data_IF_584027148727
#
_entry.id   IF_584027148727
#
_cell.length_a   1.000
_cell.length_b   1.000
_cell.length_c   1.000
_cell.angle_alpha   90.00
_cell.angle_beta   90.00
_cell.angle_gamma   90.00
#
_symmetry.space_group_name_H-M   'P 1'
#
loop_
_entity.id
_entity.type
_entity.pdbx_description
1 polymer ?
#
# COMPACT_ATOMS: atom_id res chain seq x y z
N UNK A 1 -1.30 41.52 5.53
CA UNK A 1 -0.03 40.61 4.79
C UNK A 1 -1.59 39.30 5.08
N UNK A 2 -1.22 38.73 3.54
CA UNK A 2 -2.29 37.43 3.82
C UNK A 2 -1.44 36.33 3.59
N UNK A 3 -1.08 35.69 4.70
CA UNK A 3 -0.05 34.43 4.60
C UNK A 3 -0.68 33.33 3.50
N UNK A 4 -0.20 33.25 2.53
CA UNK A 4 -0.36 33.08 1.20
C UNK A 4 -0.48 31.39 1.47
N UNK A 5 -1.75 31.11 1.08
CA UNK A 5 -1.89 29.09 1.19
C UNK A 5 -0.73 28.08 0.68
N UNK A 6 0.29 28.22 1.49
CA UNK A 6 1.74 27.46 1.20
C UNK A 6 0.32 25.68 1.63
N UNK A 7 0.48 25.15 0.54
CA UNK A 7 -0.09 23.20 1.15
C UNK A 7 0.66 23.35 1.75
N UNK A 8 -0.05 22.23 2.67
CA UNK A 8 0.85 21.87 4.11
C UNK A 8 1.09 19.90 2.99
N UNK A 9 1.75 20.25 2.82
CA UNK A 9 2.14 18.92 1.64
C UNK A 9 3.35 18.31 2.28
N UNK A 10 3.27 17.07 2.49
CA UNK A 10 4.62 16.02 3.29
C UNK A 10 5.16 15.60 1.64
N UNK A 11 6.09 15.74 1.19
CA UNK A 11 7.17 15.33 0.31
C UNK A 11 7.94 14.27 0.60
N UNK A 12 7.96 13.17 0.42
CA UNK A 12 8.82 12.29 0.61
C UNK A 12 9.85 11.60 -0.41
N UNK A 13 10.88 11.45 -0.86
CA UNK A 13 11.90 11.07 -1.88
C UNK A 13 12.82 10.13 -1.20
N UNK A 14 13.67 9.27 -2.15
CA UNK A 14 14.39 8.99 -2.28
C UNK A 14 15.59 9.72 -3.00
N UNK A 15 17.23 10.14 -2.15
CA UNK A 15 17.91 10.74 -2.84
C UNK A 15 18.48 10.09 -3.51
N UNK A 16 19.85 10.41 -4.00
CA UNK A 16 20.79 9.63 -4.86
C UNK A 16 21.89 8.78 -4.23
N UNK A 17 21.94 9.37 -2.60
CA UNK A 17 22.67 8.36 -2.25
C UNK A 17 21.51 7.35 -1.26
N UNK A 18 20.76 7.29 -1.54
CA UNK A 18 19.72 6.05 -1.39
C UNK A 18 19.08 6.38 0.39
N UNK A 19 19.34 7.62 0.26
CA UNK A 19 18.42 8.24 1.89
C UNK A 19 17.51 8.74 1.46
N UNK A 20 16.31 8.54 2.59
CA UNK A 20 14.98 9.49 2.70
C UNK A 20 14.77 9.97 2.91
N UNK A 21 13.98 11.14 2.24
CA UNK A 21 14.29 12.81 2.27
C UNK A 21 12.65 13.17 2.71
N UNK A 22 12.09 13.75 3.66
CA UNK A 22 11.23 13.84 4.34
C UNK A 22 11.35 15.71 4.70
N UNK A 23 10.30 16.13 3.73
CA UNK A 23 10.30 17.15 3.49
C UNK A 23 8.74 17.99 3.44
N UNK A 24 8.60 19.18 4.40
CA UNK A 24 7.21 20.17 4.60
C UNK A 24 7.20 20.96 3.57
N UNK A 25 5.99 21.07 2.71
CA UNK A 25 6.35 21.93 1.34
C UNK A 25 7.07 21.88 0.20
N UNK A 26 6.62 22.18 -0.71
CA UNK A 26 7.03 21.78 -2.21
C UNK A 26 8.80 22.72 -2.65
N UNK A 27 9.31 23.38 -1.60
CA UNK A 27 10.12 24.10 -1.75
C UNK A 27 11.19 23.41 -1.30
N UNK A 28 12.39 23.42 -2.46
CA UNK A 28 13.74 22.67 -2.15
C UNK A 28 14.42 23.46 -1.30
N UNK A 29 14.58 24.69 -0.87
CA UNK A 29 15.02 25.20 0.10
C UNK A 29 14.71 24.80 1.77
N UNK A 30 13.63 24.05 2.08
CA UNK A 30 13.07 24.47 3.15
C UNK A 30 13.68 22.75 3.93
N UNK A 31 13.49 23.20 4.76
CA UNK A 31 14.85 21.24 5.79
C UNK A 31 13.67 20.84 6.05
N UNK A 32 14.39 19.54 5.63
CA UNK A 32 14.39 18.27 4.97
C UNK A 32 14.97 17.15 6.16
N UNK A 33 14.48 15.81 6.92
CA UNK A 33 14.57 15.20 7.72
C UNK A 33 15.31 13.90 6.73
N UNK A 34 16.64 13.69 7.50
CA UNK A 34 17.16 12.64 6.35
C UNK A 34 17.08 11.41 6.95
N UNK A 35 16.32 10.18 7.16
CA UNK A 35 16.71 8.48 7.35
C UNK A 35 17.73 8.22 6.64
N UNK A 36 18.92 7.43 7.41
CA UNK A 36 19.82 6.84 6.82
C UNK A 36 19.19 5.87 6.26
N UNK A 37 20.56 5.07 5.18
CA UNK A 37 19.74 3.75 3.99
C UNK A 37 19.56 2.33 5.49
N UNK A 38 20.35 2.40 6.79
CA UNK A 38 20.51 1.64 7.96
C UNK A 38 19.67 2.14 8.61
N UNK A 39 18.58 3.29 8.51
CA UNK A 39 17.49 3.41 9.73
C UNK A 39 16.71 2.66 10.43
N UNK A 40 16.30 1.32 9.40
CA UNK A 40 15.37 0.06 9.38
C UNK A 40 16.12 -0.81 9.43
N UNK A 41 17.61 -0.75 9.29
CA UNK A 41 18.11 -2.01 9.55
C UNK A 41 18.78 -2.71 8.12
N UNK A 42 19.28 -3.53 8.13
CA UNK A 42 19.91 -4.10 6.07
C UNK A 42 18.42 -4.43 5.36
N UNK A 43 18.62 -3.97 4.36
CA UNK A 43 17.18 -3.80 3.50
C UNK A 43 16.76 -5.05 2.98
N UNK A 44 18.10 -6.01 3.31
CA UNK A 44 17.52 -7.30 3.01
C UNK A 44 16.86 -8.20 3.98
N UNK A 45 16.96 -7.67 5.19
CA UNK A 45 16.37 -8.09 5.89
C UNK A 45 14.55 -8.22 6.51
N UNK A 46 14.47 -9.29 6.38
CA UNK A 46 12.73 -9.37 6.71
C UNK A 46 11.92 -7.98 7.56
N UNK A 47 13.00 -7.47 8.64
CA UNK A 47 12.51 -7.17 9.63
C UNK A 47 12.68 -5.53 9.10
N UNK A 48 13.36 -5.15 8.54
CA UNK A 48 13.81 -3.85 8.21
C UNK A 48 12.80 -3.69 7.07
N UNK A 49 12.31 -4.75 6.21
CA UNK A 49 10.78 -4.81 5.37
C UNK A 49 9.17 -4.18 6.04
N UNK A 50 9.68 -5.03 7.20
CA UNK A 50 8.36 -4.89 8.29
C UNK A 50 8.74 -3.73 9.27
N UNK A 51 9.71 -3.17 9.12
CA UNK A 51 9.89 -1.43 9.90
C UNK A 51 9.54 -0.75 9.28
N UNK A 52 10.06 -0.85 7.75
CA UNK A 52 9.73 0.28 6.71
C UNK A 52 8.43 -0.32 6.23
N UNK A 53 7.67 -1.11 6.12
CA UNK A 53 5.90 -1.18 5.94
C UNK A 53 5.32 -0.57 6.79
N UNK A 54 5.37 -0.61 8.26
CA UNK A 54 5.26 -0.04 9.49
C UNK A 54 5.19 1.80 9.44
N UNK A 55 6.68 2.22 8.57
CA UNK A 55 6.86 3.29 8.85
C UNK A 55 5.51 4.31 7.67
N UNK A 56 5.49 3.62 6.59
CA UNK A 56 4.62 4.19 5.30
C UNK A 56 3.08 4.11 5.87
N UNK A 57 2.84 2.86 6.55
CA UNK A 57 1.22 2.85 6.94
C UNK A 57 0.88 3.98 7.97
N UNK A 58 1.97 4.38 9.26
CA UNK A 58 1.71 5.28 10.08
C UNK A 58 1.83 6.65 9.31
N UNK A 59 2.44 7.04 8.69
CA UNK A 59 2.62 8.25 7.40
C UNK A 59 0.75 8.30 6.63
N UNK A 60 0.42 6.92 5.69
CA UNK A 60 -0.55 7.01 5.31
C UNK A 60 -1.46 7.31 6.72
N UNK A 61 -1.67 7.07 7.55
CA UNK A 61 -2.59 6.58 9.07
C UNK A 61 -3.29 7.91 9.24
N UNK A 62 -1.42 8.86 9.45
CA UNK A 62 -1.55 10.74 10.16
C UNK A 62 -2.23 11.57 8.69
N UNK A 63 -2.11 11.09 7.52
CA UNK A 63 -3.05 11.99 6.53
C UNK A 63 -4.28 11.78 6.84
N UNK A 64 -5.55 12.16 7.43
CA UNK A 64 -6.85 12.84 6.98
C UNK A 64 -6.78 12.85 5.40
N UNK A 65 -7.39 12.40 4.45
CA UNK A 65 -8.03 12.28 2.78
C UNK A 65 -8.47 13.53 2.88
N UNK A 66 -7.43 14.21 2.10
CA UNK A 66 -8.33 15.88 1.97
C UNK A 66 -8.88 15.93 1.20
N UNK A 67 -10.54 16.37 1.02
CA UNK A 67 -11.23 16.15 0.45
C UNK A 67 -11.10 17.02 -1.15
N UNK A 68 -10.95 16.36 -1.93
CA UNK A 68 -10.61 16.43 -3.51
C UNK A 68 -8.78 16.52 -3.89
N UNK A 69 -8.56 15.64 -3.17
CA UNK A 69 -6.86 15.36 -3.34
C UNK A 69 -7.10 13.63 -4.08
N UNK A 70 -6.45 13.27 -5.29
CA UNK A 70 -6.80 12.33 -5.84
C UNK A 70 -5.78 11.62 -5.43
N UNK A 71 -6.41 10.06 -4.89
CA UNK A 71 -5.40 8.64 -4.46
C UNK A 71 -4.19 8.75 -4.75
N UNK A 72 -3.42 8.43 -4.16
CA UNK A 72 -1.90 8.36 -4.71
C UNK A 72 -2.07 6.70 -5.60
N UNK A 73 -0.83 6.13 -6.16
CA UNK A 73 -0.48 6.41 -7.63
C UNK A 73 -1.47 5.77 -8.09
N UNK A 74 -2.24 6.92 -9.00
CA UNK A 74 -3.52 6.12 -9.87
C UNK A 74 -3.82 4.76 -10.33
N UNK A 75 -4.45 4.13 -9.76
CA UNK A 75 -4.35 2.61 -10.14
C UNK A 75 -5.44 3.01 -11.14
N UNK A 76 -4.98 3.20 -12.63
CA UNK A 76 -5.60 3.73 -13.80
C UNK A 76 -6.66 2.90 -14.01
N UNK A 77 -7.80 3.61 -13.26
CA UNK A 77 -8.92 2.88 -13.60
C UNK A 77 -9.60 1.89 -13.23
N UNK A 78 -10.89 1.47 -13.21
CA UNK A 78 -11.60 0.52 -12.41
C UNK A 78 -10.88 -1.22 -12.61
N UNK A 79 -10.18 -1.60 -13.68
CA UNK A 79 -9.65 -2.73 -14.38
C UNK A 79 -8.06 -2.90 -14.04
N UNK A 80 -7.23 -1.70 -13.77
CA UNK A 80 -5.83 -1.84 -13.13
C UNK A 80 -5.97 -2.46 -11.59
N UNK A 81 -7.60 -1.78 -10.48
CA UNK A 81 -7.91 -2.26 -9.81
C UNK A 81 -8.02 -3.33 -9.19
N UNK A 82 -8.34 -4.05 -10.55
CA UNK A 82 -8.74 -5.82 -10.56
C UNK A 82 -7.51 -6.12 -10.85
N UNK A 83 -7.10 -5.94 -11.54
CA UNK A 83 -5.15 -6.55 -11.52
C UNK A 83 -4.79 -6.46 -10.08
N UNK A 84 -4.59 -5.48 -9.65
CA UNK A 84 -4.08 -5.13 -9.30
C UNK A 84 -4.83 -6.19 -7.15
N UNK A 85 -6.19 -6.90 -7.80
CA UNK A 85 -6.49 -7.68 -6.58
C UNK A 85 -5.94 -9.03 -7.03
N UNK A 86 -5.77 -8.84 -8.10
CA UNK A 86 -5.66 -10.37 -9.14
C UNK A 86 -3.70 -10.82 -8.36
N UNK A 87 -3.72 -9.68 -8.59
CA UNK A 87 -1.91 -9.42 -8.07
C UNK A 87 -1.81 -9.63 -7.19
N UNK A 88 -2.09 -9.26 -5.67
CA UNK A 88 -2.13 -9.49 -4.23
C UNK A 88 -2.66 -10.28 -3.89
N UNK A 89 -3.75 -11.25 -4.37
CA UNK A 89 -4.19 -12.49 -4.34
C UNK A 89 -3.33 -13.60 -4.36
N UNK A 90 -2.78 -13.69 -5.56
CA UNK A 90 -2.08 -14.65 -5.65
C UNK A 90 -0.48 -14.91 -4.86
N UNK A 91 -0.10 -13.11 -4.73
CA UNK A 91 1.03 -13.43 -3.32
C UNK A 91 0.77 -13.75 -2.24
N UNK A 92 -0.41 -13.01 -1.76
CA UNK A 92 -1.49 -13.61 -0.41
C UNK A 92 -0.82 -15.46 -0.60
N UNK A 93 -1.85 -16.50 -1.37
CA UNK A 93 -1.48 -17.62 -1.67
C UNK A 93 0.06 -17.94 -1.64
N UNK A 94 0.76 -17.51 -2.23
CA UNK A 94 2.66 -18.07 -2.59
C UNK A 94 2.92 -17.55 -1.13
N UNK A 95 2.85 -16.71 -0.51
CA UNK A 95 3.43 -16.09 0.88
C UNK A 95 2.19 -16.46 1.97
N UNK A 96 1.49 -17.23 2.54
CA UNK A 96 0.48 -17.72 2.99
C UNK A 96 0.49 -16.47 4.32
N UNK A 97 0.44 -15.09 3.09
CA UNK A 97 -0.41 -14.03 4.59
C UNK A 97 -1.25 -13.48 4.06
N UNK A 98 -2.42 -12.82 5.53
CA UNK A 98 -3.55 -12.64 5.32
C UNK A 98 -3.69 -11.22 5.16
N UNK A 99 -2.58 -10.77 5.56
CA UNK A 99 -2.01 -9.39 5.16
C UNK A 99 -2.21 -8.84 3.88
N UNK A 100 -1.81 -9.12 2.90
CA UNK A 100 -1.79 -9.34 1.64
C UNK A 100 -3.20 -9.80 0.88
N UNK A 101 -4.35 -10.98 1.83
CA UNK A 101 -5.27 -11.17 1.40
C UNK A 101 -6.32 -10.14 1.65
N UNK A 102 -5.92 -9.33 2.76
CA UNK A 102 -6.84 -8.34 2.87
C UNK A 102 -6.58 -6.88 1.79
N UNK A 103 -5.58 -7.08 1.42
CA UNK A 103 -5.42 -5.47 0.79
C UNK A 103 -5.90 -6.03 -0.79
N UNK A 104 -5.87 -7.25 -1.01
CA UNK A 104 -6.64 -7.89 -2.41
C UNK A 104 -7.82 -7.30 -2.20
N UNK A 105 -8.84 -7.95 -0.89
CA UNK A 105 -9.87 -7.69 -1.06
C UNK A 105 -10.07 -6.24 -0.99
N UNK A 106 -9.39 -5.17 -0.48
CA UNK A 106 -10.10 -3.90 -0.47
C UNK A 106 -9.87 -3.32 -2.25
N UNK A 107 -8.81 -3.63 -3.11
CA UNK A 107 -8.65 -3.42 -4.35
C UNK A 107 -9.94 -3.82 -5.11
N UNK A 108 -10.31 -5.17 -4.88
CA UNK A 108 -11.43 -5.68 -5.52
C UNK A 108 -12.78 -4.97 -5.34
N UNK A 109 -13.29 -4.38 -3.96
CA UNK A 109 -13.97 -3.96 -3.59
C UNK A 109 -14.51 -2.30 -4.29
N UNK A 110 -12.92 -1.68 -4.08
CA UNK A 110 -13.02 -0.45 -5.02
C UNK A 110 -13.45 -0.45 -6.85
N UNK A 111 -12.57 -1.24 -6.76
CA UNK A 111 -13.05 -1.65 -8.62
C UNK A 111 -14.44 -2.24 -8.59
N UNK A 112 -14.68 -2.80 -7.66
CA UNK A 112 -16.71 -3.24 -8.14
C UNK A 112 -17.24 -2.02 -7.81
N UNK A 113 -17.10 -1.18 -6.46
CA UNK A 113 -17.44 0.00 -6.42
C UNK A 113 -17.16 1.08 -7.84
N UNK A 114 -16.62 0.63 -8.74
CA UNK A 114 -16.42 1.63 -9.56
C UNK A 114 -16.85 1.19 -10.88
N UNK A 115 -17.75 0.00 -10.84
CA UNK A 115 -18.33 -0.46 -11.57
C UNK A 115 -17.81 -1.22 -12.53
N UNK A 116 -16.49 -2.13 -12.16
CA UNK A 116 -16.25 -2.65 -13.09
C UNK A 116 -16.39 -4.18 -13.05
N UNK A 117 -17.11 -4.43 -14.52
CA UNK A 117 -18.29 -5.93 -14.55
C UNK A 117 -17.53 -7.15 -14.03
N UNK A 118 -16.02 -7.06 -14.53
CA UNK A 118 -15.64 -8.19 -13.57
C UNK A 118 -15.34 -8.28 -12.00
N UNK A 119 -15.12 -7.39 -11.51
CA UNK A 119 -14.81 -7.10 -10.19
C UNK A 119 -16.39 -7.65 -9.44
N UNK A 120 -17.29 -6.86 -10.04
CA UNK A 120 -18.89 -7.22 -9.12
C UNK A 120 -18.87 -8.46 -9.33
N UNK A 121 -18.81 -9.28 -10.77
CA UNK A 121 -18.87 -10.88 -10.75
C UNK A 121 -18.17 -11.39 -9.67
N UNK A 122 -17.15 -11.25 -9.77
CA UNK A 122 -16.04 -11.80 -8.46
C UNK A 122 -16.15 -11.67 -7.03
N UNK A 123 -16.57 -10.81 -6.78
CA UNK A 123 -17.99 -9.78 -4.97
C UNK A 123 -18.50 -10.70 -5.02
N UNK A 124 -19.48 -11.90 -5.92
CA UNK A 124 -20.51 -12.72 -5.75
C UNK A 124 -19.99 -14.17 -4.78
N UNK A 125 -18.87 -14.37 -5.71
CA UNK A 125 -18.24 -15.43 -4.76
C UNK A 125 -17.26 -15.30 -3.78
N UNK A 126 -16.85 -14.19 -4.05
CA UNK A 126 -15.70 -13.55 -2.80
C UNK A 126 -15.62 -14.13 -1.36
N UNK A 127 -17.11 -13.80 -0.99
CA UNK A 127 -16.89 -14.36 0.70
C UNK A 127 -16.64 -15.69 0.81
N UNK A 128 -17.21 -17.03 -0.29
CA UNK A 128 -16.27 -18.07 -0.46
C UNK A 128 -14.92 -18.65 -0.48
N UNK A 129 -14.76 -17.62 -1.47
CA UNK A 129 -13.49 -17.99 -1.73
C UNK A 129 -12.13 -17.63 -0.69
N UNK A 130 -12.95 -16.56 0.03
CA UNK A 130 -11.67 -15.62 1.07
C UNK A 130 -11.81 -16.86 2.10
N UNK A 131 -13.08 -17.52 2.74
CA UNK A 131 -12.92 -18.53 3.51
C UNK A 131 -11.69 -19.56 3.48
N UNK A 132 -12.01 -20.36 2.24
CA UNK A 132 -11.23 -21.20 1.78
C UNK A 132 -9.81 -20.55 1.56
N UNK A 133 -9.54 -19.74 1.31
CA UNK A 133 -8.17 -18.61 1.16
C UNK A 133 -7.09 -18.69 2.83
N UNK A 134 -8.31 -18.04 3.55
CA UNK A 134 -8.06 -17.70 4.86
C UNK A 134 -7.44 -19.34 5.79
N UNK A 135 -8.32 -20.43 5.18
CA UNK A 135 -8.24 -21.92 5.63
C UNK A 135 -6.80 -22.09 5.40
N UNK A 136 -5.86 -21.76 4.03
CA UNK A 136 -5.02 -22.48 3.35
C UNK A 136 -3.84 -21.58 4.08
N UNK A 137 -4.20 -19.98 4.29
CA UNK A 137 -2.99 -19.39 4.48
C UNK A 137 -2.93 -19.54 6.29
N UNK A 138 -4.21 -20.20 6.89
CA UNK A 138 -3.41 -20.92 8.28
C UNK A 138 -3.15 -21.86 8.30
N UNK A 139 -3.21 -22.67 7.50
CA UNK A 139 -2.20 -24.37 7.56
C UNK A 139 -0.91 -24.01 6.94
N UNK A 140 -0.76 -22.70 5.98
CA UNK A 140 0.73 -22.58 5.75
C UNK A 140 1.26 -23.65 4.81
N UNK A 141 2.29 -23.58 4.40
CA UNK A 141 2.57 -24.40 3.43
C UNK A 141 2.81 -26.08 3.28
N UNK A 142 2.21 -26.73 2.64
CA UNK A 142 2.58 -28.03 2.84
C UNK A 142 3.87 -28.79 2.49
N UNK A 143 3.94 -29.20 4.19
CA UNK A 143 5.56 -30.09 3.94
C UNK A 143 5.71 -30.86 2.85
N UNK A 144 6.76 -31.07 2.18
CA UNK A 144 7.12 -32.09 1.64
C UNK A 144 6.78 -33.27 2.71
N UNK A 145 6.81 -34.65 2.64
CA UNK A 145 6.68 -35.66 2.48
C UNK A 145 8.29 -36.52 2.80
#
# INVERSE_FOLDING_TARGET
MSLSDIPDELTLRLAADGRIECRRGTDAAAPAIRFDPAFFGQPESADAQRALGRFVFSLLQGMAPVPGTEAGPAVDGPAALYDNFVTLQNRAMKEYSASLLELAEKSLQQSAAAGFGQAIEAMKDWPSVRTVADMLIARGPEQPR
#
